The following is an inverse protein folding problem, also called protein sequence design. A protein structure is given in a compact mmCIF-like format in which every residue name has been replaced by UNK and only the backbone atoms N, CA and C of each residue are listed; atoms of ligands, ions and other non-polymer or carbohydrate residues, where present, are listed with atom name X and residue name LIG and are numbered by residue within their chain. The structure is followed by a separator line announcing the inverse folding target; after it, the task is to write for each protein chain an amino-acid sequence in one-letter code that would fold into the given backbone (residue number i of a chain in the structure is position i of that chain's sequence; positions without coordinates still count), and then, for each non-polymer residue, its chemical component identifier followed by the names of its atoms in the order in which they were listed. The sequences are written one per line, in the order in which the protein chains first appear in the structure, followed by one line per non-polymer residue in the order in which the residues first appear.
data_IF_480341636779
#
_entry.id   IF_480341636779
#
_cell.length_a   1.000
_cell.length_b   1.000
_cell.length_c   1.000
_cell.angle_alpha   90.00
_cell.angle_beta   90.00
_cell.angle_gamma   90.00
#
_symmetry.space_group_name_H-M   'P 1'
#
loop_
_entity.id
_entity.type
_entity.pdbx_description
1 polymer ?
#
# COMPACT_ATOMS: atom_id res chain seq x y z
N UNK A 1 -4.42 15.91 31.98
CA UNK A 1 -3.75 14.19 32.07
C UNK A 1 -2.77 13.98 30.76
N UNK A 2 -2.06 13.95 30.93
CA UNK A 2 -0.96 13.45 29.20
C UNK A 2 -0.43 12.71 28.86
N UNK A 3 -0.23 11.70 27.73
CA UNK A 3 0.45 10.99 27.62
C UNK A 3 1.50 10.95 27.15
N UNK A 4 2.89 10.44 27.59
CA UNK A 4 3.67 10.06 26.41
C UNK A 4 4.19 9.71 25.89
N UNK A 5 4.91 9.50 24.57
CA UNK A 5 5.20 8.06 23.92
C UNK A 5 7.02 8.29 23.15
N UNK A 6 8.30 8.14 23.81
CA UNK A 6 8.94 8.55 23.69
C UNK A 6 9.29 7.69 22.44
N UNK A 7 9.85 8.19 21.54
CA UNK A 7 10.26 7.17 20.44
C UNK A 7 11.80 7.46 19.88
N UNK A 8 12.45 6.76 19.43
CA UNK A 8 13.88 6.92 18.95
C UNK A 8 15.10 7.19 20.23
N UNK A 9 15.04 6.56 21.41
CA UNK A 9 15.90 6.54 22.19
C UNK A 9 17.33 7.09 21.72
N UNK A 10 17.77 8.54 21.60
CA UNK A 10 19.60 8.10 21.19
C UNK A 10 19.65 9.25 19.59
N UNK A 11 18.47 9.04 18.99
CA UNK A 11 18.56 9.70 17.64
C UNK A 11 17.78 11.29 17.74
N UNK A 12 17.60 11.83 18.79
CA UNK A 12 17.20 13.48 18.86
C UNK A 12 16.24 13.74 18.26
N UNK A 13 15.06 13.10 17.98
CA UNK A 13 14.01 13.24 16.77
C UNK A 13 14.41 13.72 15.39
N UNK A 14 15.02 13.01 14.61
CA UNK A 14 15.82 13.05 13.65
C UNK A 14 14.94 12.20 12.70
N UNK A 15 14.65 12.80 11.49
CA UNK A 15 13.80 12.59 10.27
C UNK A 15 13.71 10.86 9.73
N UNK A 16 12.36 10.30 10.41
CA UNK A 16 12.45 8.93 9.96
C UNK A 16 12.23 8.36 8.34
N UNK A 17 12.33 9.88 7.69
CA UNK A 17 11.46 9.86 6.47
C UNK A 17 12.69 10.71 5.62
N UNK A 18 13.88 10.24 5.06
CA UNK A 18 14.81 10.94 4.57
C UNK A 18 15.96 10.22 4.07
N UNK A 19 16.85 11.12 3.26
CA UNK A 19 17.96 10.60 2.83
C UNK A 19 18.88 10.23 3.85
N UNK A 20 18.70 10.36 5.50
CA UNK A 20 19.59 10.03 6.26
C UNK A 20 19.04 9.17 7.59
N UNK A 21 17.88 8.53 6.97
CA UNK A 21 17.00 7.71 7.83
C UNK A 21 18.36 6.79 8.70
N UNK A 22 17.67 6.86 9.61
CA UNK A 22 18.58 4.75 10.27
C UNK A 22 18.25 3.58 10.18
N UNK A 23 19.02 2.68 9.81
CA UNK A 23 18.46 1.38 9.71
C UNK A 23 17.72 0.50 10.61
N UNK A 24 17.84 1.24 11.97
CA UNK A 24 17.14 0.61 12.89
C UNK A 24 16.61 2.09 13.69
N UNK A 25 15.44 1.53 13.90
CA UNK A 25 15.14 2.82 15.11
C UNK A 25 14.34 1.61 16.55
N UNK A 26 14.73 1.78 17.35
CA UNK A 26 13.86 1.21 18.63
C UNK A 26 12.87 1.94 19.20
N UNK A 27 12.33 1.31 19.38
CA UNK A 27 10.86 2.56 20.59
C UNK A 27 11.48 2.33 22.21
N UNK A 28 11.15 3.76 22.64
CA UNK A 28 10.99 3.62 23.72
C UNK A 28 10.25 3.26 25.31
N UNK A 29 9.66 4.25 26.19
CA UNK A 29 8.90 3.71 27.18
C UNK A 29 7.23 4.43 26.81
N UNK A 30 6.57 4.58 27.22
CA UNK A 30 5.16 4.91 27.05
C UNK A 30 5.19 4.99 29.08
N UNK A 31 4.46 6.60 29.18
CA UNK A 31 4.02 6.55 30.46
C UNK A 31 2.93 7.74 30.39
N UNK A 32 2.43 7.99 31.58
CA UNK A 32 1.31 8.63 31.76
C UNK A 32 1.45 9.81 33.20
N UNK A 33 0.80 11.25 32.65
CA UNK A 33 1.30 11.90 33.80
C UNK A 33 -0.21 12.53 34.19
N UNK A 34 -0.11 13.76 34.93
CA UNK A 34 -1.66 14.32 35.65
C UNK A 34 -0.58 16.13 35.86
N UNK A 35 -0.43 16.91 35.40
CA UNK A 35 1.19 17.89 35.76
C UNK A 35 2.49 16.95 35.67
N UNK A 36 2.78 17.44 36.49
CA UNK A 36 4.41 17.18 36.55
C UNK A 36 4.42 15.22 37.11
N UNK A 37 3.17 15.01 37.96
CA UNK A 37 3.47 13.70 38.68
C UNK A 37 3.06 12.71 37.29
N UNK A 38 3.98 11.14 37.65
CA UNK A 38 3.72 10.08 36.86
C UNK A 38 2.73 9.33 37.55
N UNK A 39 1.74 8.47 36.68
CA UNK A 39 0.28 7.92 37.16
C UNK A 39 0.53 6.72 36.70
N UNK A 40 0.07 5.53 37.52
CA UNK A 40 0.16 4.44 37.59
C UNK A 40 -1.09 3.62 36.76
N UNK A 41 -0.60 2.79 36.00
CA UNK A 41 -1.26 2.35 35.21
C UNK A 41 -3.15 2.15 35.44
N UNK A 42 -3.15 1.84 36.72
CA UNK A 42 -4.83 1.62 37.32
C UNK A 42 -5.46 2.75 37.71
N UNK A 43 -4.56 4.16 37.47
CA UNK A 43 -5.32 5.21 37.47
C UNK A 43 -5.46 6.27 36.63
N UNK A 44 -5.17 5.03 34.99
CA UNK A 44 -5.35 5.94 33.83
C UNK A 44 -6.56 5.44 33.24
N UNK A 45 -7.45 6.82 32.95
CA UNK A 45 -8.48 6.82 32.08
C UNK A 45 -8.76 5.50 31.15
N UNK A 46 -9.67 5.00 31.29
CA UNK A 46 -9.44 3.73 29.93
C UNK A 46 -9.61 3.90 28.43
N UNK A 47 -10.46 5.33 28.16
CA UNK A 47 -10.15 5.31 27.05
C UNK A 47 -8.74 6.23 27.13
N UNK A 48 -8.88 7.04 27.40
CA UNK A 48 -6.67 7.56 27.40
C UNK A 48 -5.95 6.34 26.97
N UNK A 49 -6.10 5.21 28.10
CA UNK A 49 -5.46 4.66 27.92
C UNK A 49 -5.18 3.74 26.50
N UNK A 50 -6.27 3.48 25.78
CA UNK A 50 -6.79 2.54 24.61
C UNK A 50 -6.25 3.82 23.79
N UNK A 51 -6.73 5.03 23.48
CA UNK A 51 -5.96 5.96 22.29
C UNK A 51 -4.31 5.96 22.48
N UNK A 52 -4.03 5.59 23.63
CA UNK A 52 -2.42 5.77 23.32
C UNK A 52 -2.06 4.51 22.75
N UNK A 53 -2.13 3.50 23.33
CA UNK A 53 -2.11 2.14 22.60
C UNK A 53 -2.27 1.97 21.57
N UNK A 54 -3.29 2.70 20.84
CA UNK A 54 -3.41 2.72 19.48
C UNK A 54 -3.10 3.13 18.57
N UNK A 55 -2.55 4.55 18.96
CA UNK A 55 -1.29 5.06 17.98
C UNK A 55 -0.46 4.40 18.25
N UNK A 56 0.42 3.76 19.34
CA UNK A 56 1.50 3.11 19.45
C UNK A 56 1.25 2.13 18.50
N UNK A 57 0.36 1.03 18.32
CA UNK A 57 0.44 0.40 17.28
C UNK A 57 0.37 0.66 15.95
N UNK A 58 -0.48 1.64 15.39
CA UNK A 58 -0.51 2.42 14.48
C UNK A 58 0.93 2.83 14.21
N UNK A 59 2.29 3.52 14.81
CA UNK A 59 2.83 3.60 14.73
C UNK A 59 4.69 2.58 14.59
N UNK A 60 3.74 1.02 15.24
CA UNK A 60 5.01 0.03 15.22
C UNK A 60 4.53 -0.26 13.74
N UNK A 61 2.77 -0.16 12.81
CA UNK A 61 2.46 -0.53 12.01
C UNK A 61 3.37 -0.42 10.66
N UNK A 62 3.57 1.62 10.92
CA UNK A 62 4.13 2.37 10.20
C UNK A 62 5.66 1.85 9.94
N UNK A 63 6.75 1.28 11.27
CA UNK A 63 8.03 1.08 11.34
C UNK A 63 8.05 0.13 10.45
N UNK A 64 7.60 -1.39 10.80
CA UNK A 64 7.84 -2.56 9.56
C UNK A 64 7.03 -2.18 8.75
N UNK A 65 6.35 -1.43 8.18
CA UNK A 65 6.20 -1.27 6.47
C UNK A 65 7.35 -0.23 5.96
N UNK A 66 8.81 -0.18 7.26
CA UNK A 66 9.63 0.50 6.61
C UNK A 66 10.71 -0.72 5.44
N UNK A 67 10.63 -0.34 4.49
CA UNK A 67 11.25 -1.62 3.40
C UNK A 67 11.88 -2.47 3.67
N UNK A 68 10.25 -3.21 3.96
CA UNK A 68 11.33 -5.20 3.86
C UNK A 68 11.68 -5.05 2.88
N UNK A 69 13.12 -5.68 2.96
CA UNK A 69 13.98 -5.74 2.16
C UNK A 69 13.12 -7.22 1.04
N UNK A 70 12.20 -6.86 0.66
CA UNK A 70 11.36 -7.77 -0.12
C UNK A 70 12.59 -8.29 -1.54
N UNK A 71 12.80 -9.31 -1.61
CA UNK A 71 13.66 -9.44 -3.42
C UNK A 71 12.51 -8.78 -4.35
N UNK A 72 12.91 -8.73 -5.88
CA UNK A 72 12.04 -8.44 -6.61
C UNK A 72 10.82 -9.63 -6.67
N UNK A 73 11.36 -11.21 -6.31
CA UNK A 73 10.29 -12.23 -6.24
C UNK A 73 9.60 -12.00 -5.43
N UNK A 74 9.74 -11.80 -4.05
CA UNK A 74 8.72 -11.55 -2.71
C UNK A 74 7.49 -10.83 -3.14
N UNK A 75 8.13 -9.05 -3.45
CA UNK A 75 7.44 -8.05 -4.18
C UNK A 75 6.47 -8.62 -5.24
N UNK A 76 6.96 -9.34 -5.91
CA UNK A 76 5.91 -9.58 -7.02
C UNK A 76 4.61 -10.90 -6.37
N UNK A 77 5.41 -11.58 -5.85
CA UNK A 77 4.11 -12.65 -5.64
C UNK A 77 3.36 -12.15 -3.90
N UNK A 78 3.58 -11.22 -3.61
CA UNK A 78 2.86 -10.23 -2.52
C UNK A 78 2.15 -9.44 -3.30
N UNK A 79 2.54 -8.50 -4.35
CA UNK A 79 1.37 -8.09 -5.32
C UNK A 79 0.53 -8.78 -6.29
N UNK A 80 0.71 -10.46 -6.63
CA UNK A 80 0.10 -11.23 -6.86
C UNK A 80 -0.84 -12.14 -5.62
N UNK A 81 -0.85 -11.78 -4.75
CA UNK A 81 -1.51 -12.14 -3.51
C UNK A 81 -2.45 -11.18 -3.38
N UNK A 82 -2.64 -10.26 -3.11
CA UNK A 82 -2.98 -8.92 -2.99
C UNK A 82 -3.94 -8.42 -4.17
N UNK A 83 -3.73 -8.61 -5.61
CA UNK A 83 -4.74 -9.01 -6.34
C UNK A 83 -5.64 -9.86 -6.41
N UNK A 84 -5.10 -11.03 -6.26
CA UNK A 84 -6.27 -11.90 -5.77
C UNK A 84 -7.12 -11.85 -5.02
N UNK A 85 -6.64 -11.48 -3.62
CA UNK A 85 -7.30 -10.71 -2.64
C UNK A 85 -8.32 -9.63 -3.06
N UNK A 86 -8.21 -8.76 -3.62
CA UNK A 86 -9.01 -7.68 -4.06
C UNK A 86 -9.56 -8.30 -5.20
N UNK A 87 -9.78 -9.15 -6.02
CA UNK A 87 -10.46 -9.45 -7.28
C UNK A 87 -11.54 -10.10 -6.75
N UNK A 88 -11.18 -11.06 -5.36
CA UNK A 88 -12.27 -11.66 -4.69
C UNK A 88 -13.18 -10.35 -4.06
N UNK A 89 -12.87 -9.76 -3.23
CA UNK A 89 -13.53 -8.80 -2.66
C UNK A 89 -14.36 -8.06 -3.42
N UNK A 90 -13.67 -7.66 -4.25
CA UNK A 90 -14.67 -6.76 -5.50
C UNK A 90 -15.26 -7.89 -6.46
N UNK A 91 -15.66 -8.70 -6.45
CA UNK A 91 -15.91 -9.97 -7.31
C UNK A 91 -15.69 -9.75 -9.09
N UNK A 92 -14.50 -9.46 -9.09
CA UNK A 92 -14.13 -9.17 -10.28
C UNK A 92 -13.84 -10.68 -10.77
N UNK A 93 -14.71 -11.54 -11.52
CA UNK A 93 -14.13 -12.69 -12.19
C UNK A 93 -13.63 -12.92 -13.62
N UNK A 94 -13.31 -11.25 -14.03
CA UNK A 94 -12.21 -11.26 -15.52
C UNK A 94 -10.44 -11.14 -14.70
N UNK A 95 -10.02 -10.95 -14.06
CA UNK A 95 -8.85 -10.80 -13.50
C UNK A 95 -8.47 -12.64 -13.11
N UNK A 96 -7.50 -13.20 -14.06
CA UNK A 96 -6.59 -14.00 -13.58
C UNK A 96 -5.50 -13.90 -13.39
N UNK A 97 -4.38 -14.42 -11.97
CA UNK A 97 -2.87 -14.35 -11.75
C UNK A 97 -2.85 -15.65 -12.14
N UNK A 98 -1.90 -16.49 -12.95
CA UNK A 98 -1.30 -17.51 -12.73
C UNK A 98 -0.03 -17.68 -12.05
N UNK A 99 -0.39 -19.24 -11.62
CA UNK A 99 0.97 -19.76 -10.59
C UNK A 99 2.62 -18.59 -10.70
N UNK A 100 2.62 -19.07 -11.67
CA UNK A 100 4.24 -18.23 -11.77
C UNK A 100 4.32 -16.30 -11.34
N UNK A 101 2.94 -16.17 -11.00
CA UNK A 101 2.77 -14.67 -10.38
C UNK A 101 3.54 -13.41 -10.98
N UNK A 102 3.51 -13.76 -11.96
CA UNK A 102 4.45 -12.26 -12.96
C UNK A 102 3.76 -11.57 -13.94
N UNK A 103 2.64 -12.08 -14.03
CA UNK A 103 1.83 -11.36 -14.92
C UNK A 103 0.18 -11.68 -14.29
N UNK A 104 -0.61 -10.46 -14.43
CA UNK A 104 -2.36 -10.67 -14.32
C UNK A 104 -2.34 -10.44 -16.08
N UNK A 105 -3.47 -12.00 -16.02
CA UNK A 105 -4.40 -11.47 -16.99
C UNK A 105 -5.49 -10.82 -17.16
N UNK A 106 -5.83 -10.10 -17.65
CA UNK A 106 -7.21 -9.04 -17.17
C UNK A 106 -7.79 -8.98 -18.73
N UNK A 107 -9.52 -10.01 -18.28
CA UNK A 107 -10.53 -9.86 -19.54
C UNK A 107 -11.07 -8.70 -19.26
N UNK A 108 -10.75 -7.68 -19.85
CA UNK A 108 -11.94 -6.19 -20.15
C UNK A 108 -12.78 -6.42 -21.56
N UNK A 109 -13.90 -5.59 -21.40
CA UNK A 109 -15.02 -5.66 -22.22
C UNK A 109 -14.53 -5.06 -23.66
N UNK A 110 -13.17 -4.67 -23.86
CA UNK A 110 -13.16 -3.57 -24.80
C UNK A 110 -11.44 -4.47 -25.38
N UNK A 111 -10.91 -5.25 -24.76
CA UNK A 111 -9.17 -5.69 -24.74
C UNK A 111 -8.79 -7.23 -24.05
N UNK A 112 -8.20 -7.74 -24.27
CA UNK A 112 -7.03 -8.77 -23.03
C UNK A 112 -6.32 -8.10 -22.75
N UNK A 113 -5.97 -7.91 -21.87
CA UNK A 113 -4.74 -7.38 -21.14
C UNK A 113 -3.47 -7.84 -20.18
N UNK A 114 -2.19 -8.15 -20.49
CA UNK A 114 -1.40 -8.74 -19.30
C UNK A 114 -0.64 -7.44 -18.49
N UNK A 115 -0.96 -7.63 -17.29
CA UNK A 115 -0.37 -6.58 -16.53
C UNK A 115 0.69 -7.33 -15.55
N UNK A 116 2.17 -6.55 -15.88
CA UNK A 116 3.38 -6.76 -15.18
C UNK A 116 3.55 -6.58 -13.68
N UNK A 117 3.03 -7.72 -13.15
CA UNK A 117 3.27 -7.13 -11.71
C UNK A 117 4.43 -6.62 -10.68
N UNK A 118 5.70 -6.79 -11.52
CA UNK A 118 6.82 -6.39 -11.50
C UNK A 118 7.06 -4.76 -11.48
N UNK A 119 6.31 -4.38 -12.39
CA UNK A 119 6.95 -2.70 -13.01
C UNK A 119 5.18 -1.84 -13.33
N UNK A 120 4.36 -2.68 -13.49
CA UNK A 120 2.64 -2.13 -13.85
C UNK A 120 2.97 -1.93 -15.44
N UNK A 121 3.42 -2.83 -16.13
CA UNK A 121 3.09 -2.29 -17.90
C UNK A 121 2.26 -3.21 -18.50
N UNK A 122 1.83 -2.63 -19.12
CA UNK A 122 0.51 -3.38 -19.76
C UNK A 122 0.69 -3.34 -21.08
N UNK A 123 0.54 -4.56 -21.62
CA UNK A 123 0.23 -5.34 -22.90
C UNK A 123 -1.29 -5.60 -23.49
N UNK A 124 -1.03 -5.59 -24.77
CA UNK A 124 -2.39 -6.62 -25.43
C UNK A 124 -2.07 -7.73 -25.46
N UNK A 125 -3.17 -8.47 -25.61
CA UNK A 125 -3.46 -9.54 -26.13
C UNK A 125 -3.97 -10.08 -27.53
N UNK A 126 -3.78 -11.03 -28.53
CA UNK A 126 -2.32 -11.81 -28.06
C UNK A 126 -1.14 -10.99 -28.58
N UNK A 127 -1.08 -9.77 -29.28
CA UNK A 127 0.20 -9.25 -29.85
C UNK A 127 1.47 -8.77 -28.70
N UNK A 128 1.24 -8.64 -27.61
CA UNK A 128 2.04 -8.60 -27.11
C UNK A 128 2.56 -6.95 -26.94
N UNK A 129 1.54 -6.13 -27.59
CA UNK A 129 2.06 -4.90 -27.59
C UNK A 129 1.83 -4.02 -26.31
N UNK A 130 2.80 -3.29 -26.28
CA UNK A 130 2.56 -2.29 -24.67
C UNK A 130 1.65 -1.07 -25.16
N UNK A 131 0.76 -0.41 -24.27
CA UNK A 131 -0.47 0.12 -24.28
C UNK A 131 0.06 0.94 -22.68
N UNK A 132 -0.51 2.19 -22.99
CA UNK A 132 -0.66 3.68 -21.68
C UNK A 132 -2.22 4.01 -21.66
N UNK A 133 -2.23 3.17 -20.16
CA UNK A 133 -3.38 3.94 -19.33
C UNK A 133 -3.08 5.36 -19.25
N UNK A 134 -4.58 6.11 -19.27
CA UNK A 134 -4.59 7.41 -18.41
C UNK A 134 -3.89 7.22 -17.07
N UNK A 135 -3.84 8.32 -16.35
CA UNK A 135 -4.40 8.54 -15.33
C UNK A 135 -4.88 7.96 -14.39
N UNK A 136 -4.38 6.86 -13.26
CA UNK A 136 -5.56 6.15 -12.02
C UNK A 136 -6.29 7.56 -11.73
N UNK A 137 -7.99 7.04 -11.82
CA UNK A 137 -9.06 7.95 -11.44
C UNK A 137 -8.67 8.03 -9.65
N UNK A 138 -8.08 9.66 -8.84
CA UNK A 138 -7.65 9.80 -7.88
C UNK A 138 -9.08 9.15 -6.88
N UNK A 139 -10.16 9.08 -7.40
CA UNK A 139 -11.30 8.22 -6.29
C UNK A 139 -10.60 7.26 -5.98
N UNK A 140 -10.10 6.42 -6.55
CA UNK A 140 -9.93 4.88 -6.18
C UNK A 140 -8.37 5.15 -5.39
N UNK A 141 -7.40 5.95 -5.21
CA UNK A 141 -6.42 6.31 -4.24
C UNK A 141 -5.81 7.60 -4.05
N UNK A 142 -5.76 8.10 -3.14
CA UNK A 142 -5.14 10.16 -2.78
C UNK A 142 -3.82 9.82 -3.38
N UNK A 143 -2.87 10.78 -4.09
CA UNK A 143 -2.23 10.98 -4.53
C UNK A 143 -0.93 10.39 -3.31
N UNK A 144 -0.69 10.99 -2.54
CA UNK A 144 -0.23 10.98 -1.04
C UNK A 144 -0.36 9.12 -0.42
N UNK A 145 -1.02 8.36 -1.22
CA UNK A 145 -0.91 6.71 -0.81
C UNK A 145 -0.57 6.30 -1.50
N UNK A 146 -0.16 6.57 -2.67
CA UNK A 146 0.43 6.21 -3.64
C UNK A 146 1.85 5.15 -3.94
N UNK A 147 1.90 4.13 -3.76
CA UNK A 147 3.34 3.30 -4.09
C UNK A 147 3.10 2.62 -5.10
N UNK A 148 4.24 1.89 -5.44
CA UNK A 148 4.28 1.16 -7.11
C UNK A 148 3.35 -0.65 -6.89
N UNK A 149 2.41 -0.58 -5.95
CA UNK A 149 1.99 -1.58 -5.38
C UNK A 149 0.54 -1.40 -5.64
N UNK A 150 0.17 -0.19 -4.78
CA UNK A 150 -1.36 0.29 -5.71
C UNK A 150 -1.44 1.08 -6.67
N UNK A 151 -0.86 1.32 -7.13
CA UNK A 151 -0.60 1.60 -8.36
C UNK A 151 -0.53 0.40 -9.61
N UNK A 152 -0.14 -0.63 -9.62
CA UNK A 152 -0.32 -1.92 -10.11
C UNK A 152 -1.81 -2.64 -9.67
N UNK A 153 -1.83 -2.58 -8.42
CA UNK A 153 -3.47 -2.86 -8.22
C UNK A 153 -4.67 -2.40 -8.94
N UNK A 154 -4.35 -0.77 -8.65
CA UNK A 154 -5.74 0.17 -9.17
C UNK A 154 -5.80 -0.06 -11.05
N UNK A 155 -4.45 -0.49 -11.71
CA UNK A 155 -4.53 -0.28 -12.82
C UNK A 155 -4.96 -1.71 -13.27
N UNK A 156 -4.82 -2.74 -12.41
CA UNK A 156 -6.01 -4.19 -12.83
C UNK A 156 -7.54 -4.07 -12.70
N UNK A 157 -7.52 -3.13 -12.08
CA UNK A 157 -8.93 -2.62 -11.84
C UNK A 157 -9.58 -1.42 -12.22
N UNK A 158 -9.28 -1.29 -13.34
CA UNK A 158 -9.12 -0.02 -14.13
C UNK A 158 -9.44 -0.91 -15.44
N UNK A 159 -8.21 -1.74 -15.82
CA UNK A 159 -8.79 -2.71 -16.87
C UNK A 159 -9.59 -3.68 -16.84
N UNK A 160 -10.45 -4.07 -15.77
CA UNK A 160 -10.97 -4.84 -15.55
C UNK A 160 -12.57 -4.29 -15.48
N UNK A 161 -12.67 -3.04 -15.70
CA UNK A 161 -13.49 -1.96 -16.23
C UNK A 161 -13.39 -1.07 -17.50
N UNK A 162 -12.18 -1.63 -18.10
CA UNK A 162 -12.19 -1.00 -19.46
C UNK A 162 -13.32 0.10 -20.48
N UNK A 163 -14.75 -0.72 -19.88
CA UNK A 163 -15.67 -0.32 -20.18
C UNK A 163 -16.38 1.11 -20.50
N UNK A 164 -15.99 1.68 -18.95
CA UNK A 164 -16.30 2.79 -18.48
C UNK A 164 -14.88 3.78 -19.18
N UNK A 165 -13.86 3.02 -19.84
CA UNK A 165 -12.55 4.34 -20.15
C UNK A 165 -12.79 4.89 -21.30
N UNK A 166 -13.40 6.87 -21.16
CA UNK A 166 -13.11 7.32 -22.57
C UNK A 166 -12.60 8.02 -22.82
N UNK A 167 -11.40 7.54 -22.64
CA UNK A 167 -10.02 8.50 -22.68
C UNK A 167 -9.59 8.47 -24.35
N UNK A 168 -9.69 9.10 -25.26
CA UNK A 168 -9.42 8.69 -26.97
C UNK A 168 -7.78 8.28 -26.88
N UNK A 169 -7.44 8.61 -26.14
CA UNK A 169 -5.90 8.21 -26.74
C UNK A 169 -5.40 6.68 -26.19
N UNK A 170 -6.53 6.21 -25.04
CA UNK A 170 -6.19 5.40 -24.73
C UNK A 170 -7.02 4.22 -25.55
N UNK A 171 -8.30 4.63 -26.18
CA UNK A 171 -9.06 3.81 -27.25
C UNK A 171 -8.52 4.37 -28.63
N UNK A 172 -7.74 4.88 -28.99
CA UNK A 172 -6.81 4.85 -30.47
C UNK A 172 -5.51 3.94 -30.28
N UNK A 173 -5.25 3.04 -29.10
CA UNK A 173 -4.30 2.19 -28.61
C UNK A 173 -4.86 0.64 -28.91
N UNK A 174 -6.26 0.82 -28.50
CA UNK A 174 -6.83 -0.66 -28.52
C UNK A 174 -7.03 -1.34 -30.31
#
# INVERSE_FOLDING_TARGET
MTSHLCWAEGARGRDLFGPHALAEASTGSIWFTRGDEALPLHRVDAIIFSETLRAADLLTTRAAAGDADLTSRETVALRATLLRQLARSFRLTNIAVPEDGRFAVVLGARATYRLNLTNGAVLLEPEGRQIVLPPADPRWLPAEERDATSDILATAVTLANDGELMDLTFLAQL
#
